data_IF_154659062247
#
_entry.id   IF_154659062247
#
_cell.length_a   1.000
_cell.length_b   1.000
_cell.length_c   1.000
_cell.angle_alpha   90.00
_cell.angle_beta   90.00
_cell.angle_gamma   90.00
#
_symmetry.space_group_name_H-M   'P 1'
#
loop_
_entity.id
_entity.type
_entity.pdbx_description
1 polymer ?
#
# COMPACT_ATOMS: atom_id res chain seq x y z
N UNK A 1 68.66 -3.77 2.61
CA UNK A 1 67.95 -4.25 1.53
C UNK A 1 66.87 -3.92 2.57
N UNK A 2 66.50 -4.69 3.82
CA UNK A 2 65.27 -5.29 4.40
C UNK A 2 64.47 -3.95 5.20
N UNK A 3 65.11 -2.69 5.51
CA UNK A 3 64.19 -1.64 6.09
C UNK A 3 63.90 -0.63 5.22
N UNK A 4 64.19 -1.03 3.51
CA UNK A 4 63.37 0.10 2.39
C UNK A 4 62.14 -0.84 2.26
N UNK A 5 62.27 -2.04 2.21
CA UNK A 5 60.96 -3.07 1.86
C UNK A 5 59.83 -3.04 2.68
N UNK A 6 60.08 -2.68 4.40
CA UNK A 6 59.48 -2.50 5.07
C UNK A 6 58.43 -1.52 5.44
N UNK A 7 59.68 -0.23 4.88
CA UNK A 7 58.57 0.87 4.75
C UNK A 7 57.62 1.02 3.74
N UNK A 8 57.90 0.27 2.62
CA UNK A 8 57.62 0.35 1.27
C UNK A 8 55.65 -0.55 1.71
N UNK A 9 55.72 -2.12 2.40
CA UNK A 9 54.80 -2.34 2.52
C UNK A 9 54.28 -1.83 4.07
N UNK A 10 54.67 -1.45 4.69
CA UNK A 10 53.82 -0.59 5.91
C UNK A 10 52.68 1.14 5.17
N UNK A 11 53.48 1.37 4.23
CA UNK A 11 52.69 2.47 3.30
C UNK A 11 51.79 1.92 2.64
N UNK A 12 52.26 1.09 1.77
CA UNK A 12 50.99 0.09 1.14
C UNK A 12 50.10 -0.97 1.96
N UNK A 13 50.07 -0.82 2.83
CA UNK A 13 49.19 -1.52 3.78
C UNK A 13 48.28 -0.10 4.51
N UNK A 14 48.97 0.75 5.13
CA UNK A 14 48.19 2.10 5.22
C UNK A 14 47.34 2.71 4.13
N UNK A 15 48.35 2.86 2.78
CA UNK A 15 46.79 3.37 2.24
C UNK A 15 45.89 2.74 1.80
N UNK A 16 46.33 0.93 1.73
CA UNK A 16 44.62 0.13 1.75
C UNK A 16 43.83 0.53 3.02
N UNK A 17 43.97 0.29 3.90
CA UNK A 17 43.07 0.96 4.89
C UNK A 17 42.95 2.08 5.42
N UNK A 18 43.57 2.91 5.00
CA UNK A 18 42.20 4.65 4.79
C UNK A 18 41.22 4.50 3.73
N UNK A 19 41.42 3.84 2.70
CA UNK A 19 40.53 3.45 1.40
C UNK A 19 38.70 2.66 1.96
N UNK A 20 39.26 1.82 2.97
CA UNK A 20 38.07 1.08 3.90
C UNK A 20 36.83 1.71 4.51
N UNK A 21 37.73 3.27 4.99
CA UNK A 21 36.71 4.01 6.04
C UNK A 21 36.20 4.89 5.38
N UNK A 22 35.96 5.02 3.93
CA UNK A 22 35.08 5.79 3.05
C UNK A 22 33.65 5.19 3.23
N UNK A 23 32.84 5.15 3.91
CA UNK A 23 30.98 4.80 3.89
C UNK A 23 31.13 6.30 3.87
N UNK A 24 30.83 6.78 2.57
CA UNK A 24 29.95 7.96 2.71
C UNK A 24 28.27 7.42 3.01
N UNK A 25 27.38 8.33 3.52
CA UNK A 25 26.85 8.34 4.11
C UNK A 25 25.17 7.98 3.06
N UNK A 26 24.69 6.54 2.86
CA UNK A 26 23.49 6.31 1.73
C UNK A 26 22.69 7.64 2.01
N UNK A 27 21.96 8.11 1.38
CA UNK A 27 21.24 8.97 1.04
C UNK A 27 20.97 10.46 0.98
N UNK A 28 20.33 10.97 0.50
CA UNK A 28 20.14 12.35 0.09
C UNK A 28 20.57 13.17 1.74
N UNK A 29 20.47 14.69 1.97
CA UNK A 29 19.95 14.87 3.24
C UNK A 29 18.77 15.14 3.40
N UNK A 30 17.42 14.57 2.72
CA UNK A 30 16.19 14.82 3.36
C UNK A 30 15.97 13.44 3.46
N UNK A 31 15.01 13.02 4.26
CA UNK A 31 14.42 11.76 3.71
C UNK A 31 13.45 11.68 2.34
N UNK A 32 13.37 10.81 1.67
CA UNK A 32 12.49 10.13 0.38
C UNK A 32 10.89 10.31 0.89
N UNK A 33 9.92 11.01 0.27
CA UNK A 33 8.96 11.13 0.85
C UNK A 33 7.86 10.31 -0.31
N UNK A 34 6.59 10.25 -0.29
CA UNK A 34 5.52 9.84 -1.28
C UNK A 34 4.33 10.96 -0.95
N UNK A 35 3.54 11.15 -1.28
CA UNK A 35 2.11 11.44 -1.15
C UNK A 35 0.98 11.15 -1.75
N UNK A 36 -0.36 10.34 -1.72
CA UNK A 36 -1.58 10.03 -2.11
C UNK A 36 -1.51 11.01 -3.57
N UNK A 37 -1.39 10.73 -4.58
CA UNK A 37 -2.44 11.36 -5.45
C UNK A 37 -3.49 11.12 -6.11
N UNK A 38 -3.62 9.54 -6.24
CA UNK A 38 -5.69 9.50 -6.31
C UNK A 38 -5.54 8.28 -6.06
N UNK A 39 -7.02 7.61 -6.05
CA UNK A 39 -7.68 6.34 -5.55
C UNK A 39 -8.20 5.61 -6.60
N UNK A 40 -8.29 4.45 -7.26
CA UNK A 40 -9.00 3.97 -7.79
C UNK A 40 -9.77 2.82 -7.23
N UNK A 41 -11.19 2.78 -7.54
CA UNK A 41 -12.40 2.11 -7.07
C UNK A 41 -12.68 1.17 -7.77
N UNK A 42 -12.85 -0.06 -7.77
CA UNK A 42 -13.21 -1.13 -8.39
C UNK A 42 -13.96 -2.65 -8.05
N UNK A 43 -14.90 -2.87 -8.77
CA UNK A 43 -15.54 -4.44 -8.17
C UNK A 43 -14.66 -5.64 -8.95
N UNK A 44 -14.62 -6.73 -8.36
CA UNK A 44 -13.96 -8.14 -8.85
C UNK A 44 -14.34 -9.17 -8.58
N UNK A 45 -15.06 -10.03 -8.94
CA UNK A 45 -14.62 -11.69 -9.02
C UNK A 45 -13.95 -12.04 -7.73
N UNK A 46 -13.95 -12.55 -6.43
CA UNK A 46 -13.91 -12.61 -5.45
C UNK A 46 -13.71 -14.41 -5.14
N UNK A 47 -12.97 -15.30 -4.79
CA UNK A 47 -12.92 -16.66 -4.32
C UNK A 47 -11.75 -17.07 -3.42
N UNK A 48 -11.94 -17.88 -2.31
CA UNK A 48 -10.56 -18.43 -1.93
C UNK A 48 -9.97 -19.73 -2.43
N UNK A 49 -8.80 -19.53 -2.79
CA UNK A 49 -8.20 -21.04 -3.70
C UNK A 49 -8.28 -22.07 -2.82
N UNK A 50 -7.75 -21.91 -1.55
CA UNK A 50 -7.40 -22.51 -0.11
C UNK A 50 -7.96 -22.04 1.08
N UNK A 51 -9.30 -22.37 1.52
CA UNK A 51 -9.78 -21.81 3.36
C UNK A 51 -8.27 -22.40 4.09
N UNK A 52 -7.78 -22.98 3.99
CA UNK A 52 -6.85 -23.52 5.25
C UNK A 52 -5.79 -22.51 4.98
N UNK A 53 -5.56 -22.17 3.82
CA UNK A 53 -4.07 -21.43 3.87
C UNK A 53 -4.21 -20.14 3.92
N UNK A 54 -5.46 -19.46 3.49
CA UNK A 54 -6.08 -18.30 2.94
C UNK A 54 -5.69 -17.38 1.95
N UNK A 55 -5.40 -18.57 0.68
CA UNK A 55 -4.95 -17.75 -0.60
C UNK A 55 -6.16 -17.39 -1.37
N UNK A 56 -6.43 -16.51 -2.07
CA UNK A 56 -7.30 -16.18 -2.68
C UNK A 56 -7.17 -16.03 -3.95
N UNK A 57 -7.95 -15.38 -4.98
CA UNK A 57 -8.34 -14.78 -6.35
C UNK A 57 -8.70 -13.81 -6.13
N UNK A 58 -8.41 -12.96 -7.90
CA UNK A 58 -9.52 -12.12 -8.14
C UNK A 58 -9.71 -12.54 -9.48
N UNK A 59 -10.96 -12.13 -10.14
CA UNK A 59 -11.23 -12.05 -11.43
C UNK A 59 -12.08 -11.55 -11.65
N UNK A 60 -12.44 -11.05 -13.25
CA UNK A 60 -13.74 -10.20 -13.88
C UNK A 60 -15.13 -10.94 -13.47
N UNK A 61 -15.85 -9.75 -13.05
CA UNK A 61 -17.23 -10.02 -12.75
C UNK A 61 -17.75 -10.94 -13.67
N UNK A 62 -18.76 -11.88 -13.46
CA UNK A 62 -19.60 -12.22 -15.09
C UNK A 62 -20.49 -11.55 -15.40
N UNK A 63 -20.82 -11.81 -16.73
CA UNK A 63 -21.67 -10.79 -17.25
C UNK A 63 -22.99 -10.74 -17.42
N UNK A 64 -23.69 -11.00 -16.44
CA UNK A 64 -24.70 -11.27 -15.66
C UNK A 64 -25.01 -10.77 -14.37
N UNK A 65 -24.23 -11.42 -13.33
CA UNK A 65 -24.75 -11.12 -12.02
C UNK A 65 -23.55 -11.62 -10.90
N UNK A 66 -23.58 -11.43 -9.90
CA UNK A 66 -22.22 -11.99 -8.79
C UNK A 66 -22.83 -12.67 -7.37
N UNK A 67 -22.64 -13.04 -6.62
CA UNK A 67 -23.09 -13.93 -5.72
C UNK A 67 -22.40 -12.67 -5.01
N UNK A 68 -23.37 -12.42 -3.37
CA UNK A 68 -22.89 -11.09 -2.57
C UNK A 68 -21.40 -11.61 -1.74
N UNK A 69 -21.43 -12.45 -1.59
CA UNK A 69 -19.72 -13.48 -0.94
C UNK A 69 -19.06 -13.79 -2.47
N UNK A 70 -19.09 -13.68 -3.35
CA UNK A 70 -18.11 -13.57 -4.04
C UNK A 70 -18.00 -11.72 -4.37
N UNK A 71 -18.54 -10.82 -4.37
CA UNK A 71 -17.84 -9.70 -4.34
C UNK A 71 -16.89 -9.42 -3.40
N UNK A 72 -15.88 -8.26 -4.13
CA UNK A 72 -14.89 -7.97 -3.23
C UNK A 72 -14.45 -6.03 -4.20
N UNK A 73 -14.35 -5.23 -3.48
CA UNK A 73 -13.97 -3.83 -3.99
C UNK A 73 -12.61 -3.48 -3.54
N UNK A 74 -11.86 -3.46 -5.00
CA UNK A 74 -10.53 -2.68 -4.81
C UNK A 74 -10.43 -1.89 -4.81
N UNK A 75 -9.54 -1.01 -3.55
CA UNK A 75 -9.01 0.53 -3.43
C UNK A 75 -7.88 0.42 -3.70
N UNK A 76 -6.96 0.73 -4.95
CA UNK A 76 -5.76 1.19 -5.19
C UNK A 76 -5.53 2.44 -5.52
N UNK A 77 -4.50 2.91 -5.45
CA UNK A 77 -3.78 3.90 -4.91
C UNK A 77 -2.51 4.38 -5.77
N UNK A 78 -2.04 5.42 -6.55
CA UNK A 78 -1.28 6.22 -6.96
C UNK A 78 -0.72 7.26 -6.18
N UNK A 79 0.28 6.76 -5.94
CA UNK A 79 0.99 8.17 -5.47
C UNK A 79 2.30 9.00 -6.44
N UNK A 80 2.37 9.87 -5.98
CA UNK A 80 3.94 10.78 -6.35
C UNK A 80 4.89 10.88 -5.22
N UNK A 81 6.63 10.48 -5.89
CA UNK A 81 7.28 10.46 -4.64
C UNK A 81 8.58 11.84 -5.41
N UNK A 82 8.87 11.78 -3.97
CA UNK A 82 9.36 12.98 -4.12
C UNK A 82 11.32 11.99 -3.38
N UNK A 83 12.25 12.65 -4.04
CA UNK A 83 13.82 11.97 -3.75
C UNK A 83 14.84 12.49 -3.42
N UNK A 84 15.11 12.93 -2.57
CA UNK A 84 16.46 13.72 -1.76
C UNK A 84 17.49 12.90 -2.92
N UNK A 85 17.90 13.85 -4.21
CA UNK A 85 19.12 13.37 -4.96
C UNK A 85 20.05 14.08 -3.80
N UNK A 86 21.06 12.89 -3.49
CA UNK A 86 22.44 13.77 -3.65
C UNK A 86 23.31 13.80 -4.49
N UNK A 87 23.52 15.17 -5.67
CA UNK A 87 23.88 15.49 -5.77
C UNK A 87 25.77 15.89 -5.15
N UNK A 88 26.20 15.16 -5.06
CA UNK A 88 27.59 15.50 -4.74
C UNK A 88 28.56 15.44 -6.40
N UNK A 89 28.29 16.81 -6.25
CA UNK A 89 29.16 17.79 -7.76
C UNK A 89 30.32 16.55 -7.53
N UNK A 90 30.96 16.61 -9.19
CA UNK A 90 31.77 16.07 -9.36
C UNK A 90 33.41 16.79 -8.81
N UNK A 91 34.32 16.01 -8.48
CA UNK A 91 35.56 16.49 -8.61
C UNK A 91 36.67 15.82 -7.81
N UNK A 92 35.98 13.82 -8.07
CA UNK A 92 37.13 12.90 -7.60
C UNK A 92 37.97 12.49 -8.91
N UNK A 93 39.25 12.78 -8.74
CA UNK A 93 40.18 12.40 -9.58
C UNK A 93 40.30 10.79 -9.21
N UNK A 94 39.60 9.62 -9.37
CA UNK A 94 39.79 8.22 -8.72
C UNK A 94 39.66 7.83 -9.78
N UNK A 95 40.68 6.80 -9.97
CA UNK A 95 40.71 5.90 -11.15
C UNK A 95 40.03 4.53 -10.65
N UNK A 96 39.37 4.66 -9.69
CA UNK A 96 38.68 3.24 -8.86
C UNK A 96 37.22 3.85 -9.19
N UNK A 97 36.26 3.27 -9.87
CA UNK A 97 34.81 3.69 -9.76
C UNK A 97 34.40 3.87 -8.67
N UNK A 98 33.79 4.54 -7.54
CA UNK A 98 33.51 4.33 -6.61
C UNK A 98 31.36 3.73 -7.38
N UNK A 99 31.60 2.39 -7.04
CA UNK A 99 30.57 2.21 -7.29
C UNK A 99 29.43 2.31 -5.80
N UNK A 100 28.70 2.91 -5.93
CA UNK A 100 27.57 3.33 -4.67
C UNK A 100 26.79 2.00 -4.65
N UNK A 101 27.47 1.50 -3.17
CA UNK A 101 26.71 0.04 -2.83
C UNK A 101 25.08 0.39 -1.97
N UNK A 102 24.71 1.82 -1.75
CA UNK A 102 23.53 1.72 -1.23
C UNK A 102 21.65 1.68 -2.21
N UNK A 103 21.16 1.05 -1.60
CA UNK A 103 20.11 1.43 -2.01
C UNK A 103 19.48 2.29 -1.03
N UNK A 104 18.78 2.88 -1.91
CA UNK A 104 18.05 4.18 -1.09
C UNK A 104 16.91 3.95 -0.30
N UNK A 105 16.71 4.72 0.60
CA UNK A 105 15.83 4.24 1.66
C UNK A 105 14.69 4.16 1.06
N UNK A 106 13.43 3.36 1.39
CA UNK A 106 12.19 3.18 0.78
C UNK A 106 11.55 4.99 1.41
N UNK A 107 10.74 5.50 0.09
CA UNK A 107 10.00 6.77 0.38
C UNK A 107 8.92 6.53 1.80
N UNK A 108 8.97 7.36 2.48
CA UNK A 108 7.48 7.27 3.96
C UNK A 108 6.64 8.33 3.18
N UNK A 109 5.53 8.02 4.05
CA UNK A 109 4.46 9.13 3.92
C UNK A 109 4.00 9.68 5.59
N UNK A 110 4.14 11.26 5.62
CA UNK A 110 3.30 11.63 6.64
C UNK A 110 1.61 11.72 6.66
N UNK A 111 1.42 11.01 5.78
CA UNK A 111 -0.53 11.11 4.95
C UNK A 111 -0.91 10.19 6.14
N UNK A 112 -1.81 9.99 7.24
CA UNK A 112 -2.48 9.12 7.59
C UNK A 112 -4.63 9.36 7.00
N UNK A 113 -4.27 7.83 7.06
CA UNK A 113 -5.65 7.34 6.57
C UNK A 113 -6.68 7.99 8.01
N UNK A 114 -7.78 8.56 7.95
CA UNK A 114 -8.51 8.80 8.78
C UNK A 114 -9.91 7.74 8.73
N UNK A 115 -10.52 7.52 7.88
CA UNK A 115 -12.08 6.73 7.60
C UNK A 115 -12.15 6.32 5.93
N UNK A 116 -12.87 5.76 6.27
CA UNK A 116 -13.34 5.08 4.38
C UNK A 116 -15.05 4.88 4.77
N UNK A 117 -15.59 5.20 4.02
CA UNK A 117 -16.91 5.14 3.67
C UNK A 117 -17.69 4.50 2.33
N UNK A 118 -18.49 3.63 2.66
CA UNK A 118 -19.47 3.70 1.45
C UNK A 118 -20.58 3.19 1.51
N UNK A 119 -21.19 3.51 -0.31
CA UNK A 119 -22.25 3.97 0.21
C UNK A 119 -22.90 3.35 -1.11
N UNK A 120 -23.92 2.81 -1.25
CA UNK A 120 -24.74 2.45 -2.60
C UNK A 120 -26.18 3.40 -2.64
N UNK A 121 -25.98 3.32 -4.49
CA UNK A 121 -27.13 3.98 -5.21
C UNK A 121 -28.15 3.65 -5.01
N UNK A 122 -28.35 1.93 -4.51
CA UNK A 122 -29.72 1.02 -4.29
C UNK A 122 -29.70 0.52 -2.66
N UNK A 123 -31.09 0.37 -2.25
CA UNK A 123 -30.97 0.16 -0.82
C UNK A 123 -30.53 -1.40 -0.95
N UNK A 124 -29.67 -1.55 0.46
CA UNK A 124 -29.07 -2.84 0.25
C UNK A 124 -29.77 -3.79 0.77
N UNK A 125 -30.30 -3.55 2.27
CA UNK A 125 -31.26 -4.39 2.96
C UNK A 125 -32.06 -3.32 3.53
N UNK A 126 -33.24 -3.60 3.86
CA UNK A 126 -34.03 -2.93 5.12
C UNK A 126 -33.14 -1.76 6.34
N UNK A 127 -31.99 -2.41 6.93
CA UNK A 127 -31.74 -1.05 7.80
C UNK A 127 -30.64 -0.24 6.82
N UNK A 128 -30.40 -0.55 5.86
CA UNK A 128 -29.61 0.43 4.99
C UNK A 128 -29.49 0.55 3.73
N UNK A 129 -30.68 1.54 3.54
CA UNK A 129 -31.30 2.33 2.67
C UNK A 129 -30.23 2.92 1.58
N UNK A 130 -30.32 3.14 0.48
CA UNK A 130 -29.96 3.53 -0.72
C UNK A 130 -29.15 5.48 0.10
N UNK A 131 -27.87 5.19 0.17
CA UNK A 131 -27.05 6.44 0.33
C UNK A 131 -26.56 6.46 1.68
N UNK A 132 -27.19 5.04 2.64
CA UNK A 132 -25.85 4.82 4.26
C UNK A 132 -24.76 4.54 3.82
N UNK A 133 -24.27 4.78 4.70
CA UNK A 133 -23.27 3.84 4.87
C UNK A 133 -23.35 2.35 5.53
N UNK A 134 -22.36 2.14 4.27
CA UNK A 134 -22.52 0.51 4.11
C UNK A 134 -20.91 -0.01 5.09
N UNK A 135 -20.21 0.98 5.02
CA UNK A 135 -18.67 0.35 5.85
C UNK A 135 -18.91 -0.69 6.48
N UNK A 136 -19.91 -0.89 7.35
CA UNK A 136 -19.93 -2.08 8.68
C UNK A 136 -19.89 -3.45 8.02
N UNK A 137 -20.88 -3.40 6.72
CA UNK A 137 -20.89 -4.65 5.65
C UNK A 137 -19.79 -5.03 5.32
N UNK A 138 -18.46 -4.52 5.48
CA UNK A 138 -17.51 -4.75 4.70
C UNK A 138 -15.94 -5.23 5.45
N UNK A 139 -15.69 -6.48 4.85
CA UNK A 139 -14.25 -6.93 5.33
C UNK A 139 -13.06 -6.82 4.61
N UNK A 140 -11.76 -6.09 5.16
CA UNK A 140 -11.06 -5.50 5.30
C UNK A 140 -9.89 -7.23 4.63
N UNK A 141 -9.71 -7.43 3.57
CA UNK A 141 -8.46 -8.84 3.16
C UNK A 141 -7.44 -8.23 3.96
N UNK A 142 -6.36 -8.97 5.22
CA UNK A 142 -5.21 -8.45 6.00
C UNK A 142 -3.94 -9.25 4.89
N UNK A 143 -2.91 -8.82 4.91
CA UNK A 143 -1.97 -9.40 4.08
C UNK A 143 -1.49 -10.15 4.85
N UNK A 144 -0.44 -11.46 4.21
CA UNK A 144 -0.29 -12.23 5.28
C UNK A 144 1.16 -11.92 6.22
N UNK A 145 1.67 -10.50 6.04
CA UNK A 145 2.83 -10.05 6.61
C UNK A 145 2.14 -8.95 7.85
N UNK A 146 0.99 -8.63 7.90
CA UNK A 146 -0.19 -7.93 9.06
C UNK A 146 0.40 -8.97 10.44
N UNK A 147 0.44 -8.24 11.34
CA UNK A 147 -0.03 -8.65 12.79
C UNK A 147 -1.27 -9.07 12.78
N UNK A 148 -2.02 -8.82 12.44
CA UNK A 148 -3.45 -9.25 12.84
C UNK A 148 -3.51 -10.52 12.12
N UNK A 149 -2.78 -11.02 11.00
CA UNK A 149 -2.64 -12.18 10.23
C UNK A 149 -2.11 -12.87 10.72
N UNK A 150 -0.73 -12.42 10.86
CA UNK A 150 -0.22 -13.65 12.24
C UNK A 150 -0.62 -13.79 13.29
N UNK A 151 -1.85 -13.35 13.86
CA UNK A 151 -2.10 -13.80 14.98
C UNK A 151 -3.70 -14.43 14.35
N UNK A 152 -3.80 -15.09 13.17
CA UNK A 152 -4.72 -15.91 12.86
C UNK A 152 -5.87 -15.04 12.13
N UNK A 153 -5.63 -13.74 12.50
CA UNK A 153 -7.05 -12.72 11.30
C UNK A 153 -6.84 -12.87 10.26
N UNK A 154 -7.98 -13.49 8.93
CA UNK A 154 -7.67 -13.18 7.74
C UNK A 154 -8.31 -12.25 7.01
N UNK A 155 -9.27 -11.45 8.01
CA UNK A 155 -10.22 -10.54 7.62
C UNK A 155 -10.69 -10.00 8.78
N UNK A 156 -10.74 -8.33 8.61
CA UNK A 156 -10.97 -7.48 9.85
C UNK A 156 -12.12 -6.51 9.17
N UNK A 157 -12.89 -6.60 10.12
CA UNK A 157 -14.20 -5.14 9.56
C UNK A 157 -13.77 -4.26 9.48
N UNK A 158 -14.36 -3.80 8.26
CA UNK A 158 -13.41 -2.40 7.68
C UNK A 158 -14.09 -0.76 8.71
N UNK A 159 -14.70 -0.94 9.69
CA UNK A 159 -15.14 0.10 10.78
C UNK A 159 -13.75 -0.09 11.93
N UNK A 160 -13.42 -0.91 12.13
CA UNK A 160 -12.90 -1.89 13.00
C UNK A 160 -11.48 -1.78 12.71
N UNK A 161 -11.26 -1.90 11.65
CA UNK A 161 -9.90 -1.42 10.78
C UNK A 161 -8.80 -0.46 10.61
N UNK A 162 -9.94 0.58 10.35
CA UNK A 162 -10.25 1.86 10.26
C UNK A 162 -9.40 2.81 12.00
N UNK A 163 -10.27 2.45 12.23
CA UNK A 163 -10.30 2.72 14.28
C UNK A 163 -9.10 2.19 14.42
N UNK A 164 -7.99 1.26 13.96
CA UNK A 164 -7.33 0.49 14.88
C UNK A 164 -6.10 1.05 13.97
N UNK A 165 -6.00 1.24 12.61
CA UNK A 165 -4.89 1.25 11.58
C UNK A 165 -4.77 2.98 11.00
N UNK A 166 -3.98 3.73 11.87
CA UNK A 166 -4.00 5.15 11.47
C UNK A 166 -2.65 5.45 10.24
N UNK A 167 -2.40 4.42 9.59
CA UNK A 167 -1.16 4.46 8.98
C UNK A 167 -0.88 4.83 7.27
N UNK A 168 -0.48 5.24 6.42
CA UNK A 168 -0.16 5.68 5.27
C UNK A 168 -0.96 4.83 4.57
N UNK A 169 -1.71 5.23 3.50
CA UNK A 169 -2.91 4.50 2.98
C UNK A 169 -1.84 3.61 1.48
N UNK A 170 -2.32 2.68 1.77
CA UNK A 170 -1.78 1.82 0.83
C UNK A 170 -2.49 1.10 -0.40
N UNK A 171 -3.79 0.83 -0.31
CA UNK A 171 -4.73 0.27 -0.74
C UNK A 171 -5.15 -0.70 -0.12
N UNK A 172 -6.53 -1.42 -0.09
CA UNK A 172 -7.32 -2.44 0.79
C UNK A 172 -8.35 -3.16 -0.43
N UNK A 173 -8.36 -4.44 -0.06
CA UNK A 173 -8.78 -5.41 -1.04
C UNK A 173 -10.23 -5.37 -0.10
N UNK A 174 -11.73 -5.37 -0.06
CA UNK A 174 -13.25 -4.97 0.56
C UNK A 174 -13.73 -6.43 -0.02
N UNK A 175 -14.29 -7.38 0.68
CA UNK A 175 -15.13 -8.47 0.43
C UNK A 175 -16.44 -7.65 1.32
N UNK A 176 -17.57 -8.21 0.98
CA UNK A 176 -18.81 -8.24 1.47
C UNK A 176 -19.38 -9.36 2.56
N UNK A 177 -19.65 -8.95 3.53
CA UNK A 177 -19.80 -9.60 4.97
C UNK A 177 -21.05 -10.41 4.85
N UNK A 178 -22.16 -9.62 4.26
CA UNK A 178 -23.69 -9.58 4.73
C UNK A 178 -24.32 -10.12 3.30
N UNK A 179 -25.12 -10.34 2.77
CA UNK A 179 -26.37 -10.04 1.73
C UNK A 179 -27.42 -9.48 1.16
N UNK A 180 -27.35 -9.08 0.30
CA UNK A 180 -28.33 -8.02 -0.09
C UNK A 180 -29.94 -8.90 0.00
N UNK A 181 -30.60 -7.89 0.42
CA UNK A 181 -32.15 -8.50 0.67
C UNK A 181 -32.45 -8.96 -0.74
N UNK A 182 -32.27 -8.35 -2.13
CA UNK A 182 -32.93 -8.36 -3.26
C UNK A 182 -31.91 -8.73 -4.49
N UNK A 183 -31.77 -9.34 -5.71
CA UNK A 183 -30.86 -9.36 -6.57
C UNK A 183 -31.36 -7.70 -7.08
N UNK A 184 -30.73 -6.91 -7.25
CA UNK A 184 -30.66 -5.75 -7.87
C UNK A 184 -28.56 -5.06 -8.47
N UNK A 185 -29.31 -4.07 -9.34
CA UNK A 185 -27.75 -3.87 -9.69
C UNK A 185 -27.16 -2.40 -8.56
N UNK A 186 -26.31 -2.20 -8.06
CA UNK A 186 -25.36 -1.39 -7.39
C UNK A 186 -24.30 -0.79 -7.72
N UNK A 187 -24.05 0.68 -7.93
CA UNK A 187 -23.03 1.05 -7.90
C UNK A 187 -22.65 1.99 -6.65
N UNK A 188 -21.34 1.16 -6.59
CA UNK A 188 -20.62 1.61 -4.87
C UNK A 188 -19.88 3.19 -5.26
N UNK A 189 -20.29 3.77 -4.72
CA UNK A 189 -19.16 5.06 -4.08
C UNK A 189 -18.58 5.08 -2.69
N UNK A 190 -17.40 5.61 -3.03
CA UNK A 190 -16.25 5.56 -1.87
C UNK A 190 -16.13 6.86 -1.34
N UNK A 191 -16.10 7.60 0.04
CA UNK A 191 -15.28 8.49 0.49
C UNK A 191 -13.80 7.97 1.26
N UNK A 192 -13.32 8.44 0.48
CA UNK A 192 -11.76 8.22 1.75
C UNK A 192 -11.16 9.67 2.09
N UNK A 193 -11.17 9.58 3.62
CA UNK A 193 -10.98 10.91 4.39
C UNK A 193 -9.17 10.47 4.42
N UNK A 194 -8.53 11.33 4.71
CA UNK A 194 -7.01 11.25 5.56
C UNK A 194 -6.80 12.66 6.19
N UNK A 195 -5.60 12.45 6.79
CA UNK A 195 -4.70 13.76 6.88
C UNK A 195 -3.84 14.47 5.64
N UNK A 196 -4.08 14.53 5.06
CA UNK A 196 -3.03 15.40 3.77
C UNK A 196 -2.79 16.19 4.03
N UNK A 197 -1.55 16.58 2.89
CA UNK A 197 -0.83 17.82 2.65
C UNK A 197 -2.00 18.93 1.69
N UNK A 198 -1.87 18.03 0.89
CA UNK A 198 -2.94 18.33 -0.42
C UNK A 198 -4.33 18.09 -0.29
N UNK A 199 -4.53 17.07 -0.20
CA UNK A 199 -6.08 16.30 -0.23
C UNK A 199 -6.65 15.88 0.94
N UNK A 200 -7.62 16.02 1.75
CA UNK A 200 -8.03 15.64 2.76
C UNK A 200 -9.22 14.40 2.26
N UNK A 201 -9.89 14.67 1.58
CA UNK A 201 -11.16 13.81 0.58
C UNK A 201 -10.90 13.47 -0.77
N UNK A 202 -11.08 12.46 -0.70
CA UNK A 202 -11.55 11.46 -2.58
C UNK A 202 -12.79 11.27 -2.53
N UNK A 203 -13.60 11.19 -3.49
CA UNK A 203 -14.91 10.85 -3.63
C UNK A 203 -14.69 9.90 -5.20
N UNK A 204 -14.67 8.39 -4.96
CA UNK A 204 -14.66 7.55 -6.45
C UNK A 204 -16.00 6.42 -6.62
N UNK A 205 -16.34 6.61 -7.56
CA UNK A 205 -17.38 5.76 -7.72
C UNK A 205 -16.95 4.80 -8.63
N UNK A 206 -17.27 3.15 -8.02
CA UNK A 206 -16.86 2.19 -8.86
C UNK A 206 -17.78 1.29 -10.39
N UNK A 207 -17.76 1.16 -11.15
CA UNK A 207 -18.83 0.12 -12.22
C UNK A 207 -19.83 -0.13 -11.54
N UNK A 208 -21.00 -0.07 -12.11
CA UNK A 208 -22.02 -0.98 -11.91
C UNK A 208 -21.89 -2.69 -11.81
N UNK A 209 -22.31 -2.77 -10.34
CA UNK A 209 -22.78 -4.24 -10.84
C UNK A 209 -23.70 -5.13 -10.16
N UNK A 210 -24.44 -6.25 -10.97
CA UNK A 210 -25.32 -6.76 -10.59
C UNK A 210 -25.18 -7.84 -9.64
N UNK A 211 -25.90 -7.67 -8.37
CA UNK A 211 -25.74 -8.45 -7.06
C UNK A 211 -26.71 -9.57 -6.61
N UNK A 212 -26.47 -10.45 -6.85
CA UNK A 212 -27.24 -11.90 -6.34
C UNK A 212 -27.14 -11.84 -4.21
N UNK A 213 -28.31 -12.31 -3.71
CA UNK A 213 -28.54 -12.71 -2.31
C UNK A 213 -27.11 -13.64 -2.04
#
# INVERSE_FOLDING_TARGET
MLKKAGVLFFIGTAMLLINIISCDPCGGPYADRYKLESISFSPSFFYYKDSTNGSFSLGNIPASSIFSHNLALGIGVRNTYFFSQNYQFDNSWSIINTSYACSPNPATSDEMMRDIQIYSNTDFDGEHPKNTDLAPLFDVILSKHSEAYRNGLRRQNLVEYTAEHQEPFHGLLLVLNSRPEKEDTHTFTLNFHQFGIDIDFLEVTAEAVMIKP
#
